data_IF_012013204575
#
_entry.id   IF_012013204575
#
_cell.length_a   1.000
_cell.length_b   1.000
_cell.length_c   1.000
_cell.angle_alpha   90.00
_cell.angle_beta   90.00
_cell.angle_gamma   90.00
#
_symmetry.space_group_name_H-M   'P 1'
#
loop_
_entity.id
_entity.type
_entity.pdbx_description
1 polymer ?
#
# COMPACT_ATOMS: atom_id res chain seq x y z
N UNK A 1 7.61 -22.78 -37.01
CA UNK A 1 8.82 -21.85 -37.90
C UNK A 1 9.77 -21.26 -37.19
N UNK A 2 11.03 -21.83 -38.01
CA UNK A 2 11.76 -21.33 -37.65
C UNK A 2 12.67 -20.26 -37.84
N UNK A 3 12.64 -19.57 -37.70
CA UNK A 3 13.12 -17.83 -38.30
C UNK A 3 14.82 -17.88 -38.02
N UNK A 4 14.99 -17.58 -39.49
CA UNK A 4 16.64 -17.54 -39.44
C UNK A 4 17.19 -16.54 -38.52
N UNK A 5 18.57 -16.77 -38.21
CA UNK A 5 18.99 -16.11 -37.48
C UNK A 5 19.58 -14.58 -38.26
N UNK A 6 18.52 -13.33 -37.68
CA UNK A 6 18.26 -12.24 -37.75
C UNK A 6 20.06 -11.52 -38.01
N UNK A 7 20.98 -11.02 -38.71
CA UNK A 7 22.16 -10.33 -38.99
C UNK A 7 22.14 -8.88 -38.05
N UNK A 8 23.41 -8.98 -37.21
CA UNK A 8 23.27 -7.61 -36.99
C UNK A 8 22.54 -6.18 -37.54
N UNK A 9 22.68 -6.26 -39.13
CA UNK A 9 22.15 -4.68 -39.68
C UNK A 9 20.63 -5.03 -40.08
N UNK A 10 19.76 -5.94 -39.67
CA UNK A 10 18.63 -5.97 -39.47
C UNK A 10 18.06 -5.52 -38.04
N UNK A 11 18.73 -5.63 -37.27
CA UNK A 11 18.51 -4.71 -36.17
C UNK A 11 18.63 -3.56 -36.38
N UNK A 12 19.24 -2.75 -36.47
CA UNK A 12 19.05 -1.01 -36.88
C UNK A 12 17.29 -0.95 -37.99
N UNK A 13 17.52 -1.74 -38.71
CA UNK A 13 16.16 -1.57 -40.20
C UNK A 13 15.01 -1.88 -39.16
N UNK A 14 14.88 -2.97 -38.75
CA UNK A 14 13.51 -3.04 -37.16
C UNK A 14 13.39 -1.91 -36.68
N UNK A 15 14.20 -1.68 -35.75
CA UNK A 15 14.67 -0.46 -34.43
C UNK A 15 13.83 0.90 -35.59
N UNK A 16 15.15 1.04 -36.63
CA UNK A 16 14.18 2.38 -37.72
C UNK A 16 12.37 1.96 -37.97
N UNK A 17 12.23 1.13 -38.57
CA UNK A 17 11.16 0.82 -39.19
C UNK A 17 9.64 0.88 -37.36
N UNK A 18 10.31 0.75 -36.63
CA UNK A 18 9.37 0.55 -35.30
C UNK A 18 9.60 1.80 -34.53
N UNK A 19 10.83 2.85 -35.26
CA UNK A 19 10.23 4.38 -34.55
C UNK A 19 9.53 4.88 -35.44
N UNK A 20 9.48 5.08 -36.87
CA UNK A 20 8.83 5.57 -37.91
C UNK A 20 7.28 5.11 -37.83
N UNK A 21 6.96 3.94 -36.98
CA UNK A 21 5.43 3.95 -37.05
C UNK A 21 4.99 3.73 -35.35
N UNK A 22 6.31 4.06 -34.62
CA UNK A 22 5.65 4.53 -33.14
C UNK A 22 4.49 5.14 -32.50
N UNK A 23 4.16 6.37 -33.70
CA UNK A 23 2.71 7.07 -33.65
C UNK A 23 1.73 6.78 -34.19
N UNK A 24 1.63 6.04 -35.30
CA UNK A 24 0.63 5.63 -36.56
C UNK A 24 0.51 4.40 -35.67
N UNK A 25 0.65 3.73 -35.67
CA UNK A 25 0.97 2.35 -35.60
C UNK A 25 1.72 1.28 -34.18
N UNK A 26 1.52 1.92 -33.86
CA UNK A 26 2.53 1.48 -32.20
C UNK A 26 2.39 -0.22 -31.77
N UNK A 27 1.25 -0.81 -31.79
CA UNK A 27 1.42 -2.59 -31.82
C UNK A 27 2.03 -3.23 -32.91
N UNK A 28 2.43 -2.84 -34.12
CA UNK A 28 3.87 -3.04 -35.25
C UNK A 28 4.90 -2.79 -34.72
N UNK A 29 4.87 -1.68 -34.26
CA UNK A 29 6.33 -0.62 -33.61
C UNK A 29 6.60 -1.33 -32.77
N UNK A 30 6.00 -1.89 -31.83
CA UNK A 30 5.93 -3.18 -30.50
C UNK A 30 6.82 -4.10 -30.83
N UNK A 31 6.14 -4.64 -31.92
CA UNK A 31 6.13 -6.00 -32.84
C UNK A 31 7.47 -6.04 -33.31
N UNK A 32 7.89 -4.95 -34.05
CA UNK A 32 9.32 -4.96 -34.41
C UNK A 32 10.50 -4.14 -33.55
N UNK A 33 10.09 -3.82 -32.46
CA UNK A 33 11.18 -3.52 -31.58
C UNK A 33 11.83 -4.95 -31.06
N UNK A 34 10.64 -5.67 -30.25
CA UNK A 34 11.00 -6.72 -29.74
C UNK A 34 11.84 -7.77 -31.00
N UNK A 35 11.55 -8.11 -32.03
CA UNK A 35 11.99 -8.50 -32.68
C UNK A 35 13.89 -7.75 -33.43
N UNK A 36 13.91 -6.31 -32.90
CA UNK A 36 14.93 -5.66 -33.04
C UNK A 36 15.96 -6.32 -31.86
N UNK A 37 15.15 -6.38 -30.72
CA UNK A 37 15.86 -7.10 -29.43
C UNK A 37 16.49 -8.12 -29.33
N UNK A 38 15.56 -9.19 -30.16
CA UNK A 38 16.07 -10.84 -30.30
C UNK A 38 17.51 -10.75 -31.60
N UNK A 39 17.76 -9.72 -32.18
CA UNK A 39 18.82 -9.52 -33.25
C UNK A 39 20.02 -9.23 -32.44
N UNK A 40 19.53 -8.29 -31.49
CA UNK A 40 20.19 -7.35 -30.76
C UNK A 40 20.17 -7.20 -28.85
N UNK A 41 20.09 -8.28 -28.63
CA UNK A 41 19.54 -8.44 -27.18
C UNK A 41 20.36 -7.30 -25.98
N UNK A 42 21.55 -6.69 -26.48
CA UNK A 42 22.20 -6.21 -25.31
C UNK A 42 22.53 -5.05 -26.00
N UNK A 43 21.28 -4.50 -27.06
CA UNK A 43 21.45 -2.88 -27.18
C UNK A 43 20.76 -2.07 -26.28
N UNK A 44 21.73 -1.20 -25.86
CA UNK A 44 21.31 -0.37 -25.01
C UNK A 44 19.86 -0.01 -25.46
N UNK A 45 19.73 1.51 -26.34
CA UNK A 45 18.66 1.82 -26.76
C UNK A 45 17.40 1.05 -27.13
N UNK A 46 17.77 -0.21 -28.26
CA UNK A 46 16.30 -0.70 -27.79
C UNK A 46 15.92 -1.47 -26.48
N UNK A 47 16.40 -2.10 -25.55
CA UNK A 47 16.10 -1.88 -24.58
C UNK A 47 15.64 -1.00 -23.70
N UNK A 48 15.86 0.10 -23.62
CA UNK A 48 15.53 1.47 -22.93
C UNK A 48 13.67 1.98 -24.06
N UNK A 49 13.88 1.81 -25.08
CA UNK A 49 12.90 1.94 -25.75
C UNK A 49 11.29 0.95 -25.91
N UNK A 50 12.29 -0.36 -25.45
CA UNK A 50 11.43 -1.78 -24.78
C UNK A 50 10.34 -1.55 -23.75
N UNK A 51 11.15 -0.99 -22.73
CA UNK A 51 10.76 -0.37 -21.48
C UNK A 51 10.07 1.09 -21.32
N UNK A 52 10.52 1.87 -22.60
CA UNK A 52 9.49 2.95 -23.09
C UNK A 52 7.83 2.45 -23.38
N UNK A 53 7.96 1.20 -24.80
CA UNK A 53 6.59 0.58 -24.94
C UNK A 53 5.83 -0.40 -24.04
N UNK A 54 7.12 -0.71 -23.15
CA UNK A 54 5.97 -1.36 -22.06
C UNK A 54 5.43 -0.70 -20.70
N UNK A 55 5.75 0.44 -20.94
CA UNK A 55 5.15 1.80 -19.81
C UNK A 55 4.41 2.63 -21.41
N UNK A 56 4.62 2.33 -22.29
CA UNK A 56 3.00 2.81 -23.55
C UNK A 56 2.15 2.29 -23.85
N UNK A 57 2.09 1.39 -23.56
CA UNK A 57 0.79 0.69 -24.04
C UNK A 57 -0.71 1.33 -23.24
N UNK A 58 -0.76 2.48 -23.28
CA UNK A 58 -1.65 3.29 -23.01
C UNK A 58 -2.26 3.29 -21.76
N UNK A 59 -1.66 2.37 -21.09
CA UNK A 59 -2.94 2.03 -19.61
C UNK A 59 -2.17 2.69 -18.33
N UNK A 60 -1.68 3.30 -18.44
CA UNK A 60 -0.72 4.27 -17.46
C UNK A 60 -1.31 5.24 -17.40
N UNK A 61 -0.92 5.97 -18.83
CA UNK A 61 -1.61 7.21 -18.87
C UNK A 61 -3.51 7.52 -18.89
N UNK A 62 -4.01 6.32 -19.19
CA UNK A 62 -5.14 6.23 -19.06
C UNK A 62 -5.72 6.05 -17.40
N UNK A 63 -5.13 5.37 -17.17
CA UNK A 63 -5.26 5.37 -15.63
C UNK A 63 -5.00 6.31 -14.53
N UNK A 64 -4.15 6.78 -14.88
CA UNK A 64 -3.75 7.97 -14.12
C UNK A 64 -5.00 9.76 -14.66
N UNK A 65 -4.97 9.81 -15.95
CA UNK A 65 -5.95 10.26 -16.19
C UNK A 65 -7.83 10.04 -15.30
N UNK A 66 -7.79 8.78 -15.57
CA UNK A 66 -9.47 8.14 -14.46
C UNK A 66 -8.77 8.45 -13.02
N UNK A 67 -7.60 8.51 -12.30
CA UNK A 67 -7.50 9.08 -10.91
C UNK A 67 -7.32 10.36 -10.84
N UNK A 68 -6.56 11.10 -11.95
CA UNK A 68 -6.72 12.62 -11.59
C UNK A 68 -8.41 13.73 -12.25
N UNK A 69 -9.04 13.18 -13.27
CA UNK A 69 -10.20 12.87 -13.31
C UNK A 69 -10.84 13.20 -11.99
N UNK A 70 -10.63 12.37 -11.20
CA UNK A 70 -11.68 11.58 -9.99
C UNK A 70 -12.50 10.42 -10.79
N UNK A 71 -12.52 9.98 -11.75
CA UNK A 71 -14.02 8.83 -12.35
C UNK A 71 -13.27 7.71 -11.68
N UNK A 72 -11.52 7.16 -11.18
CA UNK A 72 -11.17 6.15 -10.52
C UNK A 72 -10.60 6.86 -9.00
N UNK A 73 -11.43 5.57 -8.05
CA UNK A 73 -10.72 5.59 -6.56
C UNK A 73 -9.82 4.46 -6.46
N UNK A 74 -8.65 4.63 -6.06
CA UNK A 74 -8.01 3.39 -5.73
C UNK A 74 -7.47 3.53 -4.37
N UNK A 75 -8.08 2.26 -3.58
CA UNK A 75 -8.07 2.38 -2.15
C UNK A 75 -7.12 1.63 -1.49
N UNK A 76 -6.04 1.98 -1.43
CA UNK A 76 -5.00 0.30 -0.92
C UNK A 76 -5.38 -0.06 0.89
N UNK A 77 -6.35 -0.76 0.81
CA UNK A 77 -7.62 -1.52 1.97
C UNK A 77 -6.44 -2.71 2.59
N UNK A 78 -5.03 -2.72 2.47
CA UNK A 78 -4.47 -3.91 2.95
C UNK A 78 -4.23 -4.02 4.56
N UNK A 79 -3.74 -5.00 4.81
CA UNK A 79 -3.13 -4.93 6.37
C UNK A 79 -2.16 -3.98 6.52
N UNK A 80 -0.96 -3.89 5.71
CA UNK A 80 0.47 -3.27 6.08
C UNK A 80 0.20 -2.08 4.71
N UNK A 81 1.60 -1.59 5.09
CA UNK A 81 1.32 -0.52 3.70
C UNK A 81 2.34 -0.98 2.58
N UNK A 82 2.28 -2.12 2.37
CA UNK A 82 3.47 -3.03 1.68
C UNK A 82 2.20 -2.47 0.15
N UNK A 83 0.90 -2.55 0.06
CA UNK A 83 0.17 -2.12 -0.91
C UNK A 83 0.39 -1.05 -1.58
N UNK A 84 0.49 0.13 -0.80
CA UNK A 84 -0.11 1.48 -1.59
C UNK A 84 1.82 1.10 -2.15
N UNK A 85 3.20 0.61 -1.77
CA UNK A 85 4.39 0.80 -2.17
C UNK A 85 4.23 -0.06 -3.84
N UNK A 86 3.35 -1.17 -3.51
CA UNK A 86 3.24 -2.07 -4.86
C UNK A 86 2.54 -1.09 -5.97
N UNK A 87 1.19 -0.95 -5.33
CA UNK A 87 0.65 0.37 -6.43
C UNK A 87 1.33 1.03 -6.99
N UNK A 88 2.27 1.55 -6.04
CA UNK A 88 3.58 2.77 -6.97
C UNK A 88 4.53 2.25 -7.53
N UNK A 89 5.37 1.00 -7.25
CA UNK A 89 6.01 0.68 -7.99
C UNK A 89 6.01 0.03 -9.17
N UNK A 90 4.69 -1.23 -9.00
CA UNK A 90 4.41 -2.03 -10.45
C UNK A 90 3.20 -1.32 -11.33
N UNK A 91 2.67 0.11 -10.89
CA UNK A 91 1.69 0.29 -11.44
C UNK A 91 1.94 2.23 -11.64
N UNK A 92 2.89 2.55 -11.00
CA UNK A 92 3.18 3.55 -11.07
C UNK A 92 2.27 4.30 -10.50
N UNK A 93 0.86 4.19 -9.36
CA UNK A 93 0.20 5.13 -9.61
C UNK A 93 0.52 5.87 -8.09
N UNK A 94 0.32 7.25 -8.37
CA UNK A 94 1.50 8.25 -7.41
C UNK A 94 0.08 8.74 -7.30
N UNK A 95 -0.39 8.95 -5.83
CA UNK A 95 -1.51 9.40 -4.99
C UNK A 95 -1.77 9.77 -3.74
N UNK A 96 -2.26 10.70 -3.27
CA UNK A 96 -1.82 11.50 -1.92
C UNK A 96 -1.97 10.31 -0.35
N UNK A 97 -1.49 10.34 0.14
CA UNK A 97 -1.84 9.13 1.76
C UNK A 97 -2.95 9.06 1.95
N UNK A 98 -3.91 8.26 2.18
CA UNK A 98 -5.06 7.19 2.57
C UNK A 98 -4.60 6.68 3.99
N UNK A 99 -5.97 6.29 4.80
CA UNK A 99 -5.88 5.95 6.01
C UNK A 99 -4.91 4.81 6.48
N UNK A 100 -5.03 3.82 5.54
CA UNK A 100 -4.15 2.60 5.65
C UNK A 100 -2.78 2.35 5.17
N UNK A 101 -2.29 3.63 5.02
CA UNK A 101 -0.81 3.87 4.63
C UNK A 101 0.23 3.62 5.78
N UNK A 102 0.22 3.60 6.67
CA UNK A 102 0.74 3.83 7.80
C UNK A 102 0.38 2.92 9.11
N UNK A 103 0.32 1.53 9.24
CA UNK A 103 0.10 0.82 10.47
C UNK A 103 -0.52 -0.86 10.02
N UNK A 104 -1.17 -1.19 10.94
CA UNK A 104 -1.62 -2.86 10.63
C UNK A 104 -3.11 -2.77 11.43
N UNK A 105 -3.81 -2.91 9.81
CA UNK A 105 -5.20 -3.01 9.49
C UNK A 105 -5.74 -4.20 9.31
N UNK A 106 -6.60 -5.07 10.16
CA UNK A 106 -7.12 -6.04 9.95
C UNK A 106 -8.34 -5.81 9.43
N UNK A 107 -8.67 -6.85 8.30
CA UNK A 107 -10.14 -6.57 7.70
C UNK A 107 -11.61 -5.60 8.53
N UNK A 108 -11.22 -6.40 10.05
CA UNK A 108 -12.27 -5.61 10.72
C UNK A 108 -12.24 -4.20 11.24
N UNK A 109 -11.05 -3.33 11.52
CA UNK A 109 -10.74 -2.06 11.29
C UNK A 109 -11.46 -1.77 10.29
N UNK A 110 -10.67 -2.03 8.98
CA UNK A 110 -11.16 -0.84 7.63
C UNK A 110 -13.24 -1.54 8.07
N UNK A 111 -13.65 -2.38 8.31
CA UNK A 111 -15.14 -2.24 8.73
C UNK A 111 -14.97 -1.46 9.52
N UNK A 112 -14.60 -1.13 10.62
CA UNK A 112 -15.03 0.02 11.89
C UNK A 112 -15.06 1.36 11.23
N UNK A 113 -13.72 1.52 10.72
CA UNK A 113 -13.84 3.05 9.88
C UNK A 113 -14.84 3.49 8.83
N UNK A 114 -15.31 2.14 8.14
CA UNK A 114 -16.71 2.43 7.34
C UNK A 114 -17.47 3.18 8.39
N UNK A 115 -18.13 2.57 9.27
CA UNK A 115 -18.64 2.75 10.64
C UNK A 115 -18.33 3.86 11.14
N UNK A 116 -17.59 3.88 11.42
CA UNK A 116 -17.11 5.29 12.26
C UNK A 116 -16.62 6.75 11.69
N UNK A 117 -16.32 6.27 10.50
CA UNK A 117 -15.80 7.21 9.61
C UNK A 117 -14.47 8.60 10.47
N UNK A 118 -13.96 7.84 11.52
CA UNK A 118 -13.54 8.81 12.20
C UNK A 118 -12.21 7.95 12.92
N UNK A 119 -10.91 8.64 13.18
CA UNK A 119 -10.52 8.49 14.26
C UNK A 119 -10.85 8.87 15.71
N UNK A 120 -10.59 8.69 16.90
CA UNK A 120 -10.55 9.59 18.22
C UNK A 120 -9.69 9.85 19.61
N UNK A 121 -8.96 9.66 18.77
CA UNK A 121 -7.09 9.73 19.72
C UNK A 121 -7.22 10.69 20.64
N UNK A 122 -6.69 10.78 21.70
CA UNK A 122 -6.53 12.13 22.51
C UNK A 122 -5.50 11.52 23.35
N UNK A 123 -5.00 12.63 24.23
CA UNK A 123 -4.01 12.43 25.06
C UNK A 123 -3.95 13.73 26.12
N UNK A 124 -3.84 14.01 27.05
CA UNK A 124 -3.72 12.98 27.73
C UNK A 124 -4.90 11.90 27.65
N UNK A 125 -4.91 10.45 27.73
CA UNK A 125 -6.16 10.12 27.80
C UNK A 125 -6.46 9.18 29.31
N UNK A 126 -6.72 9.91 30.10
CA UNK A 126 -6.74 9.10 31.54
C UNK A 126 -7.17 7.82 31.76
N UNK A 127 -7.76 7.10 30.81
CA UNK A 127 -8.95 5.80 31.22
C UNK A 127 -7.94 4.79 29.84
N UNK A 128 -7.15 5.75 28.88
CA UNK A 128 -6.63 4.42 28.22
C UNK A 128 -7.75 4.30 27.34
N UNK A 129 -8.92 4.86 27.26
CA UNK A 129 -10.17 4.23 26.59
C UNK A 129 -9.95 4.60 24.73
N UNK A 130 -9.59 5.51 24.22
CA UNK A 130 -9.38 5.85 23.22
C UNK A 130 -8.09 5.44 22.52
N UNK A 131 -6.81 5.45 23.05
CA UNK A 131 -5.35 4.83 22.41
C UNK A 131 -4.28 3.97 23.64
N UNK A 132 -3.39 3.27 23.08
CA UNK A 132 -2.77 2.83 23.79
C UNK A 132 -1.35 2.20 23.06
N UNK A 133 0.07 2.42 23.66
CA UNK A 133 1.17 1.79 23.39
C UNK A 133 1.39 0.23 22.91
N UNK A 134 1.77 -0.60 22.65
CA UNK A 134 1.98 -1.93 22.03
C UNK A 134 3.31 -2.51 21.76
N UNK A 135 3.78 -3.62 22.37
CA UNK A 135 4.76 -4.14 22.26
C UNK A 135 4.50 -4.99 20.87
N UNK A 136 5.40 -5.38 19.94
CA UNK A 136 5.23 -6.30 18.85
C UNK A 136 6.10 -7.43 18.51
N UNK A 137 5.16 -8.54 18.63
CA UNK A 137 6.08 -9.83 18.50
C UNK A 137 5.72 -10.16 17.03
N UNK A 138 6.56 -10.63 15.82
CA UNK A 138 6.34 -10.83 14.78
C UNK A 138 6.66 -12.77 14.55
N UNK A 139 6.11 -13.03 13.67
CA UNK A 139 6.75 -14.84 13.35
C UNK A 139 5.98 -15.51 14.43
N UNK A 140 4.63 -15.25 15.57
CA UNK A 140 4.26 -16.11 16.20
C UNK A 140 3.47 -17.02 15.35
N UNK A 141 2.94 -18.46 16.08
CA UNK A 141 2.40 -19.85 15.60
C UNK A 141 0.99 -19.65 16.51
N UNK A 142 -0.15 -19.80 15.82
CA UNK A 142 -1.39 -20.24 16.49
C UNK A 142 -1.90 -21.59 16.10
N UNK A 143 -1.54 -22.71 16.01
CA UNK A 143 -1.50 -23.65 15.59
C UNK A 143 -0.53 -23.70 14.28
N UNK A 144 -1.25 -24.07 13.01
CA UNK A 144 -0.44 -23.54 11.56
C UNK A 144 -0.49 -22.81 11.54
N UNK A 145 -0.62 -21.79 12.02
CA UNK A 145 -0.88 -19.93 11.15
C UNK A 145 0.32 -19.62 12.10
N UNK A 146 1.10 -18.79 10.95
CA UNK A 146 1.58 -17.40 11.26
C UNK A 146 1.30 -16.44 11.47
N UNK A 147 1.73 -15.48 12.06
CA UNK A 147 0.96 -13.88 12.66
C UNK A 147 1.84 -13.28 13.66
N UNK A 148 1.43 -12.37 13.76
CA UNK A 148 2.17 -11.10 14.49
C UNK A 148 0.76 -10.95 15.66
N UNK A 149 1.90 -10.48 17.37
CA UNK A 149 1.16 -10.46 18.62
C UNK A 149 1.74 -8.78 18.27
N UNK A 150 0.18 -8.03 19.02
CA UNK A 150 0.34 -6.87 19.62
C UNK A 150 -0.24 -6.81 21.11
N UNK A 151 1.01 -6.65 22.17
CA UNK A 151 0.24 -6.68 23.45
C UNK A 151 0.37 -5.12 23.95
N UNK A 152 -0.66 -5.07 24.94
CA UNK A 152 -0.54 -3.65 25.01
C UNK A 152 0.11 -3.50 26.03
N UNK A 153 0.77 -2.06 26.46
CA UNK A 153 1.92 -1.24 27.44
C UNK A 153 1.61 -0.19 27.82
N UNK A 154 2.79 0.54 28.00
CA UNK A 154 3.22 2.42 28.56
C UNK A 154 4.10 2.62 28.02
N UNK A 155 3.82 3.74 27.93
CA UNK A 155 5.49 4.83 27.63
C UNK A 155 6.46 4.31 28.40
N UNK A 156 6.08 4.53 29.89
CA UNK A 156 7.19 4.35 30.62
C UNK A 156 7.73 2.96 30.72
N UNK A 157 6.55 1.75 30.19
CA UNK A 157 7.55 0.28 29.97
C UNK A 157 8.13 0.50 29.55
N UNK A 158 7.65 0.87 27.90
CA UNK A 158 8.54 0.92 26.62
C UNK A 158 9.67 1.66 26.72
N UNK A 159 9.99 3.07 27.42
CA UNK A 159 11.31 3.51 27.94
C UNK A 159 12.04 3.19 28.70
N UNK A 160 11.63 2.00 29.43
CA UNK A 160 12.73 1.45 30.67
C UNK A 160 13.12 0.02 29.73
N UNK A 161 12.81 -0.20 28.99
CA UNK A 161 13.06 -1.48 27.94
C UNK A 161 13.74 -1.57 26.66
N UNK A 162 13.92 0.04 26.65
CA UNK A 162 14.41 0.81 25.11
C UNK A 162 16.08 1.03 25.50
N UNK A 163 17.22 0.57 25.61
CA UNK A 163 18.61 0.95 26.06
C UNK A 163 19.20 1.31 24.93
N UNK A 164 19.25 1.11 23.33
CA UNK A 164 19.67 2.14 22.36
C UNK A 164 19.58 1.59 21.26
N UNK A 165 19.53 2.70 20.54
CA UNK A 165 19.28 2.47 19.07
C UNK A 165 19.62 1.14 18.08
N UNK A 166 20.61 0.60 18.36
CA UNK A 166 21.57 -1.20 18.16
C UNK A 166 20.85 -1.72 18.99
N UNK A 167 19.52 -1.88 19.69
CA UNK A 167 19.35 -3.19 20.73
C UNK A 167 18.80 -3.82 19.38
N UNK A 168 18.97 -5.54 19.62
CA UNK A 168 18.75 -6.64 18.55
C UNK A 168 17.12 -6.51 18.63
N UNK A 169 16.36 -6.46 20.07
CA UNK A 169 14.76 -6.59 19.62
C UNK A 169 14.34 -5.09 19.94
N UNK A 170 14.94 -4.15 19.52
CA UNK A 170 14.09 -2.79 19.07
C UNK A 170 12.90 -2.88 17.93
N UNK A 171 13.12 -3.08 17.25
CA UNK A 171 11.81 -3.72 16.15
C UNK A 171 10.92 -4.29 17.06
N UNK A 172 10.72 -4.74 18.28
CA UNK A 172 9.97 -5.27 19.38
C UNK A 172 9.06 -4.15 19.67
N UNK A 173 9.77 -3.35 19.85
CA UNK A 173 9.44 -1.76 20.98
C UNK A 173 9.34 -0.63 20.16
N UNK A 174 9.62 -0.78 18.78
CA UNK A 174 9.61 0.55 18.44
C UNK A 174 9.36 0.11 16.71
N UNK A 175 8.77 0.76 15.74
CA UNK A 175 8.90 0.24 14.80
C UNK A 175 10.14 0.68 13.89
N UNK A 176 10.73 0.31 12.86
CA UNK A 176 11.75 0.46 12.18
C UNK A 176 12.61 2.05 11.92
N UNK A 177 11.23 3.25 12.09
CA UNK A 177 12.13 4.50 12.26
C UNK A 177 11.67 5.15 13.75
N UNK A 178 11.56 4.31 14.45
CA UNK A 178 11.36 4.50 16.02
C UNK A 178 10.37 5.10 16.44
N UNK A 179 9.07 5.27 15.75
CA UNK A 179 7.76 4.82 16.36
C UNK A 179 7.31 4.26 17.32
N UNK A 180 6.68 4.51 18.10
CA UNK A 180 5.43 3.70 19.15
C UNK A 180 4.21 2.68 18.36
N UNK A 181 4.41 1.59 18.53
CA UNK A 181 3.44 1.15 17.73
C UNK A 181 2.19 1.45 18.70
N UNK A 182 1.22 2.23 18.21
CA UNK A 182 -0.03 3.33 18.85
C UNK A 182 -1.32 2.49 18.73
N UNK A 183 -2.13 1.76 19.14
CA UNK A 183 -3.47 1.02 18.87
C UNK A 183 -4.21 2.37 19.76
N UNK A 184 -5.00 2.05 18.22
CA UNK A 184 -6.63 2.46 18.18
C UNK A 184 -7.65 1.39 18.86
N UNK A 185 -7.54 1.90 19.85
CA UNK A 185 -8.80 0.56 21.15
C UNK A 185 -10.15 0.48 20.62
N UNK A 186 -10.41 2.28 19.92
CA UNK A 186 -12.08 1.92 19.09
C UNK A 186 -12.25 1.38 17.76
N UNK A 187 -11.53 1.59 17.23
CA UNK A 187 -11.50 1.12 16.07
C UNK A 187 -10.25 -0.51 15.07
N UNK A 188 -9.39 -1.14 16.40
CA UNK A 188 -8.78 -2.09 16.48
C UNK A 188 -7.65 -2.07 15.88
N UNK A 189 -7.01 -0.82 15.07
CA UNK A 189 -5.85 -1.18 14.34
C UNK A 189 -4.43 -0.27 15.30
N UNK A 190 -3.61 -0.68 14.94
CA UNK A 190 -2.24 -0.54 15.28
C UNK A 190 -1.12 0.41 14.43
N UNK A 191 -0.62 1.88 13.94
CA UNK A 191 -0.25 2.56 13.78
C UNK A 191 0.75 2.45 14.35
N UNK A 192 1.61 2.75 12.84
CA UNK A 192 3.14 3.29 12.48
C UNK A 192 3.73 4.00 12.44
N UNK A 193 5.08 4.88 12.46
CA UNK A 193 5.22 5.75 11.75
C UNK A 193 4.27 7.28 12.22
N UNK A 194 4.63 7.70 13.38
CA UNK A 194 3.54 8.16 13.56
C UNK A 194 3.89 9.07 15.23
N UNK A 195 3.92 7.99 16.18
CA UNK A 195 4.47 8.67 17.40
C UNK A 195 5.97 8.34 18.12
N UNK A 196 6.28 9.01 17.92
CA UNK A 196 8.28 9.41 17.81
C UNK A 196 8.64 8.90 19.45
N UNK A 197 9.36 7.98 19.53
CA UNK A 197 10.55 8.12 20.70
C UNK A 197 11.30 8.97 20.39
N UNK A 198 12.43 9.49 21.46
CA UNK A 198 13.44 10.18 21.00
C UNK A 198 14.36 9.51 20.42
N UNK A 199 14.48 8.63 19.98
CA UNK A 199 15.47 7.60 19.02
C UNK A 199 15.22 8.53 17.64
N UNK A 200 14.24 8.73 17.14
CA UNK A 200 13.43 8.92 15.89
C UNK A 200 14.34 10.05 15.91
N UNK A 201 14.59 10.24 14.23
CA UNK A 201 15.42 11.66 14.00
C UNK A 201 14.87 12.62 13.80
N UNK A 202 15.12 13.55 13.25
CA UNK A 202 15.23 14.97 13.08
C UNK A 202 13.96 15.18 11.54
N UNK A 203 14.27 14.44 11.18
CA UNK A 203 13.39 14.12 9.79
C UNK A 203 12.38 13.56 10.10
N UNK A 204 12.54 12.82 10.78
CA UNK A 204 11.15 11.70 10.36
C UNK A 204 10.01 12.13 11.71
N UNK A 205 10.61 12.25 12.90
CA UNK A 205 9.68 13.03 13.72
C UNK A 205 9.46 14.01 13.57
N UNK A 206 10.18 15.56 12.53
CA UNK A 206 10.33 16.76 12.48
C UNK A 206 10.33 17.48 13.69
N UNK A 207 11.03 17.14 14.17
CA UNK A 207 11.37 17.14 15.94
C UNK A 207 10.03 16.74 17.05
N UNK A 208 9.05 16.20 16.67
CA UNK A 208 7.84 15.90 17.53
C UNK A 208 8.51 14.68 17.85
N UNK A 209 8.70 14.56 19.35
CA UNK A 209 8.80 13.46 20.48
C UNK A 209 7.73 12.90 21.28
N UNK A 210 7.14 14.89 22.01
CA UNK A 210 6.16 14.32 22.76
C UNK A 210 4.62 13.88 22.55
N UNK A 211 4.04 12.64 23.52
CA UNK A 211 2.96 12.15 22.98
C UNK A 211 1.91 13.36 23.33
N UNK A 212 2.28 14.44 24.17
CA UNK A 212 1.06 15.35 24.03
C UNK A 212 1.20 15.67 22.74
N UNK A 213 2.50 15.85 21.69
CA UNK A 213 2.23 16.34 20.30
C UNK A 213 1.51 15.37 18.82
N UNK A 214 2.04 14.57 19.04
CA UNK A 214 2.36 13.51 18.37
C UNK A 214 0.61 12.74 18.29
N UNK A 215 0.14 12.77 19.37
CA UNK A 215 -1.30 11.56 19.41
C UNK A 215 -2.27 12.94 18.50
N UNK A 216 -2.45 14.16 19.39
CA UNK A 216 -3.51 15.03 18.46
C UNK A 216 -2.96 15.39 17.16
N UNK A 217 -1.77 15.29 16.48
CA UNK A 217 -1.41 15.35 15.23
C UNK A 217 -1.83 14.09 14.55
N UNK A 218 -1.53 13.21 15.23
CA UNK A 218 -2.11 12.08 14.28
C UNK A 218 -3.61 11.73 14.00
N UNK A 219 -4.54 11.98 15.34
CA UNK A 219 -6.21 12.35 15.16
C UNK A 219 -6.15 12.84 13.87
N UNK A 220 -5.54 14.27 13.83
CA UNK A 220 -5.89 15.49 13.06
C UNK A 220 -5.39 14.74 11.46
N UNK A 221 -4.17 13.83 11.46
CA UNK A 221 -3.42 13.48 10.07
C UNK A 221 -4.91 12.49 9.54
N UNK A 222 -4.68 11.58 10.24
CA UNK A 222 -5.60 10.20 9.88
C UNK A 222 -7.46 10.52 9.37
N UNK A 223 -7.70 11.72 10.71
CA UNK A 223 -8.98 12.17 9.92
C UNK A 223 -9.30 13.02 8.91
N UNK A 224 -8.13 14.00 8.31
CA UNK A 224 -7.92 14.43 7.22
C UNK A 224 -7.62 13.44 6.21
N UNK A 225 -7.13 12.31 6.23
CA UNK A 225 -7.10 11.10 5.15
C UNK A 225 -8.29 10.23 5.06
N UNK A 226 -9.05 9.95 6.43
CA UNK A 226 -10.42 8.90 6.31
C UNK A 226 -11.29 9.75 5.32
N UNK A 227 -11.32 11.30 5.92
CA UNK A 227 -12.19 11.90 4.94
C UNK A 227 -12.09 12.20 3.34
N UNK A 228 -10.80 12.31 2.87
CA UNK A 228 -10.50 12.51 1.54
C UNK A 228 -10.46 10.75 1.46
N UNK A 229 -10.38 9.83 1.57
CA UNK A 229 -10.92 8.36 1.06
C UNK A 229 -11.87 8.63 0.84
N UNK A 230 -13.18 9.20 1.54
CA UNK A 230 -14.42 9.11 1.49
C UNK A 230 -14.80 9.91 0.10
N UNK A 231 -14.15 11.09 0.24
CA UNK A 231 -14.54 11.95 -0.72
C UNK A 231 -14.00 11.54 -2.01
N UNK A 232 -13.26 11.08 -1.95
CA UNK A 232 -12.43 10.18 -3.45
C UNK A 232 -13.68 8.82 -3.58
N UNK A 233 -13.90 8.18 -2.69
CA UNK A 233 -14.77 6.96 -3.08
C UNK A 233 -16.23 7.33 -3.61
N UNK A 234 -16.70 8.76 -2.78
CA UNK A 234 -18.05 9.62 -3.07
C UNK A 234 -18.29 9.76 -4.85
N UNK A 235 -17.29 10.75 -5.24
CA UNK A 235 -16.94 11.41 -6.74
C UNK A 235 -16.71 10.06 -7.50
N UNK A 236 -15.93 9.08 -7.18
CA UNK A 236 -15.71 8.25 -8.52
C UNK A 236 -16.93 7.93 -8.92
N UNK A 237 -16.63 7.48 -10.29
CA UNK A 237 -17.65 6.56 -11.36
C UNK A 237 -16.88 4.76 -10.64
N UNK A 238 -15.78 4.71 -10.69
CA UNK A 238 -15.28 2.85 -10.27
C UNK A 238 -14.66 3.52 -8.86
N UNK A 239 -14.67 2.58 -7.80
CA UNK A 239 -13.93 2.24 -6.92
C UNK A 239 -13.16 0.96 -6.45
N UNK A 240 -12.01 1.08 -6.04
CA UNK A 240 -11.36 -0.23 -6.27
C UNK A 240 -10.62 -0.38 -5.06
N UNK A 241 -11.04 -0.86 -4.06
CA UNK A 241 -10.36 -1.25 -2.80
C UNK A 241 -9.47 -2.67 -3.43
N UNK A 242 -7.75 -2.30 -2.96
CA UNK A 242 -6.80 -3.14 -3.16
C UNK A 242 -6.13 -3.41 -1.85
N UNK A 243 -6.05 -4.74 -1.90
CA UNK A 243 -5.88 -5.95 -0.67
C UNK A 243 -4.64 -6.77 -0.95
N UNK A 244 -3.46 -6.16 -0.61
CA UNK A 244 -2.40 -7.24 -0.56
C UNK A 244 -2.35 -8.25 0.56
N UNK A 245 -1.90 -9.60 0.03
CA UNK A 245 -1.94 -10.39 1.40
C UNK A 245 -0.77 -10.70 1.47
N UNK A 246 0.10 -10.82 2.66
CA UNK A 246 1.12 -11.13 2.99
C UNK A 246 1.29 -12.78 2.84
N UNK A 247 1.69 -13.60 2.57
CA UNK A 247 1.53 -15.06 2.76
C UNK A 247 2.05 -15.71 4.14
N UNK A 248 3.22 -15.07 4.51
CA UNK A 248 4.14 -15.34 5.78
C UNK A 248 2.96 -14.93 6.96
N UNK A 249 2.29 -13.73 6.93
CA UNK A 249 1.25 -13.41 7.24
C UNK A 249 -0.18 -13.66 7.84
N UNK A 250 -0.88 -14.93 8.53
CA UNK A 250 -2.03 -15.30 8.33
C UNK A 250 -3.06 -14.23 9.67
N UNK A 251 -2.70 -14.15 10.79
CA UNK A 251 -3.15 -13.34 11.43
C UNK A 251 -2.55 -11.98 12.30
N UNK A 252 -3.16 -11.29 13.07
CA UNK A 252 -2.91 -10.36 13.69
C UNK A 252 -3.63 -10.41 15.15
N UNK A 253 -2.61 -10.43 16.07
CA UNK A 253 -3.56 -10.53 17.54
C UNK A 253 -3.41 -9.47 18.25
N UNK A 254 -4.29 -8.88 19.24
CA UNK A 254 -4.04 -7.98 20.05
C UNK A 254 -4.62 -8.32 21.34
N UNK A 255 -3.62 -8.26 22.52
CA UNK A 255 -3.96 -9.04 23.63
C UNK A 255 -4.17 -10.06 22.99
N UNK A 256 -5.19 -10.46 23.40
CA UNK A 256 -6.26 -11.96 23.98
C UNK A 256 -7.34 -11.94 22.16
N UNK A 257 -7.35 -10.80 21.73
CA UNK A 257 -8.29 -10.95 20.35
C UNK A 257 -7.28 -11.31 19.48
N UNK A 258 -7.96 -12.31 18.56
CA UNK A 258 -7.38 -12.28 16.92
C UNK A 258 -8.28 -12.19 15.81
N UNK A 259 -7.64 -11.83 15.03
CA UNK A 259 -8.13 -11.03 13.84
C UNK A 259 -7.68 -11.89 12.54
N UNK A 260 -8.42 -12.47 11.38
CA UNK A 260 -7.96 -13.78 10.78
C UNK A 260 -7.71 -12.26 9.45
N UNK A 261 -6.44 -12.33 8.51
CA UNK A 261 -5.87 -11.64 7.68
C UNK A 261 -6.24 -12.54 6.16
N UNK A 262 -6.38 -13.29 6.69
CA UNK A 262 -6.92 -14.45 5.29
C UNK A 262 -7.79 -14.14 4.41
N UNK A 263 -8.89 -14.34 5.42
CA UNK A 263 -10.66 -13.75 5.07
C UNK A 263 -10.85 -12.18 4.47
N UNK A 264 -11.13 -11.48 3.54
CA UNK A 264 -11.31 -10.37 2.69
C UNK A 264 -12.99 -10.40 2.82
N UNK A 265 -14.02 -11.38 2.72
CA UNK A 265 -15.34 -11.36 2.05
C UNK A 265 -15.82 -10.44 3.22
N UNK A 266 -15.52 -10.22 4.38
CA UNK A 266 -16.25 -8.67 5.27
C UNK A 266 -16.15 -7.58 4.63
N UNK A 267 -15.20 -7.58 3.66
CA UNK A 267 -14.89 -6.13 3.06
C UNK A 267 -14.98 -6.15 1.74
N UNK A 268 -15.30 -7.23 1.00
CA UNK A 268 -15.95 -7.02 0.05
C UNK A 268 -17.58 -6.85 0.36
N UNK A 269 -18.38 -7.66 1.12
CA UNK A 269 -19.94 -7.06 1.63
C UNK A 269 -19.97 -5.64 1.83
N UNK A 270 -19.19 -5.17 2.64
CA UNK A 270 -19.40 -3.74 3.48
C UNK A 270 -19.01 -2.83 2.55
N UNK A 271 -17.62 -3.16 1.49
CA UNK A 271 -17.66 -1.91 0.06
C UNK A 271 -18.92 -1.83 -1.00
N UNK A 272 -19.29 -3.63 -0.78
CA UNK A 272 -20.85 -3.41 -1.55
C UNK A 272 -21.90 -3.05 -1.41
N UNK A 273 -22.06 -3.21 0.07
CA UNK A 273 -23.15 -2.31 0.73
C UNK A 273 -23.23 -0.61 0.76
N UNK A 274 -22.21 -0.50 0.70
CA UNK A 274 -21.71 1.07 1.24
C UNK A 274 -21.28 1.90 -0.49
N UNK A 275 -20.71 1.16 -1.28
CA UNK A 275 -20.51 2.05 -2.32
C UNK A 275 -21.30 1.62 -3.51
N UNK A 276 -22.10 0.35 -3.34
CA UNK A 276 -22.80 -0.58 -3.97
C UNK A 276 -21.75 -1.35 -5.85
N UNK A 277 -22.49 -1.22 -6.59
CA UNK A 277 -22.11 -2.06 -7.75
C UNK A 277 -20.67 -1.10 -8.25
N UNK A 278 -20.51 0.13 -8.11
CA UNK A 278 -19.39 0.66 -8.63
C UNK A 278 -18.38 -0.01 -7.75
N UNK A 279 -17.85 -0.52 -6.53
CA UNK A 279 -16.99 -0.60 -6.07
C UNK A 279 -16.76 -1.97 -5.83
N UNK A 280 -15.29 -2.28 -5.86
CA UNK A 280 -14.97 -3.86 -6.12
C UNK A 280 -13.81 -3.61 -5.16
N UNK A 281 -13.65 -5.03 -4.26
CA UNK A 281 -12.56 -5.44 -3.84
C UNK A 281 -11.48 -6.45 -4.54
N UNK A 282 -10.30 -6.25 -4.72
CA UNK A 282 -9.41 -6.90 -5.29
C UNK A 282 -8.29 -7.31 -4.71
N UNK A 283 -7.52 -8.46 -4.91
CA UNK A 283 -6.29 -8.55 -4.15
C UNK A 283 -5.13 -8.20 -5.23
N UNK A 284 -4.49 -7.48 -5.02
CA UNK A 284 -3.11 -6.63 -5.77
C UNK A 284 -2.74 -7.69 -7.09
N UNK A 285 -2.56 -8.90 -6.97
CA UNK A 285 -2.09 -9.93 -8.06
C UNK A 285 -2.91 -9.61 -9.28
N UNK A 286 -3.84 -9.88 -8.88
CA UNK A 286 -4.85 -9.76 -9.87
C UNK A 286 -5.30 -8.02 -11.11
N UNK A 287 -4.59 -7.46 -10.70
CA UNK A 287 -4.42 -5.95 -10.84
C UNK A 287 -2.72 -5.78 -11.29
N UNK A 288 -1.71 -6.57 -10.76
CA UNK A 288 -0.47 -6.07 -10.71
C UNK A 288 0.62 -5.76 -12.40
N UNK A 289 -1.09 -5.85 -13.38
CA UNK A 289 -0.33 -4.68 -14.49
C UNK A 289 -1.73 -4.04 -14.72
N UNK A 290 -0.96 -2.57 -15.90
CA UNK A 290 -1.94 -1.85 -15.94
C UNK A 290 -3.36 -2.58 -17.13
N UNK A 291 -2.93 -3.53 -17.67
CA UNK A 291 -4.07 -4.10 -18.80
C UNK A 291 -4.90 -4.70 -17.27
N UNK A 292 -4.79 -5.74 -16.83
CA UNK A 292 -4.93 -6.02 -15.67
C UNK A 292 -6.01 -5.11 -14.99
N UNK A 293 -5.78 -4.12 -14.43
CA UNK A 293 -6.28 -2.60 -13.46
C UNK A 293 -7.33 -2.72 -14.51
N UNK A 294 -7.17 -1.88 -15.89
CA UNK A 294 -7.84 -1.74 -16.81
C UNK A 294 -9.41 -2.46 -17.17
N UNK A 295 -8.92 -3.82 -17.21
CA UNK A 295 -9.87 -4.74 -17.78
C UNK A 295 -10.95 -5.12 -16.45
N UNK A 296 -10.29 -4.79 -15.11
CA UNK A 296 -11.08 -5.04 -13.81
C UNK A 296 -11.96 -3.66 -13.77
N UNK A 297 -11.70 -2.22 -14.45
CA UNK A 297 -12.35 -1.37 -14.54
C UNK A 297 -13.35 -0.81 -15.22
N UNK A 298 -13.25 -1.49 -16.09
CA UNK A 298 -13.90 -1.57 -17.65
C UNK A 298 -15.11 -2.47 -17.60
#
# INVERSE_FOLDING_TARGET
MVFPHLRPNDADTLRDAALLLERDHFELAHKLMVMAQRARPNGPFINRKLEEYHGAEGGRGKIQELINSGALAVIPAGFRCSTKMKLASDLGLKQASLPFDSGFFPPSSILRLFETRQVALKFPDPNAATHQICTKDEGVYRGNKRGINFRTSSYEKINSLVESRTQKNINNLLDATFGYYTLDKINGFVLAHYNWHKFASEEKSKGMRAPALNIPNINRILNSRIKRMFDMCDRAQKVLFVVDRDPSCEFMAIDDHVYDLTNIEPICDAVSQKFGARAIVVHFHEINTEKKLLHRIS
#
